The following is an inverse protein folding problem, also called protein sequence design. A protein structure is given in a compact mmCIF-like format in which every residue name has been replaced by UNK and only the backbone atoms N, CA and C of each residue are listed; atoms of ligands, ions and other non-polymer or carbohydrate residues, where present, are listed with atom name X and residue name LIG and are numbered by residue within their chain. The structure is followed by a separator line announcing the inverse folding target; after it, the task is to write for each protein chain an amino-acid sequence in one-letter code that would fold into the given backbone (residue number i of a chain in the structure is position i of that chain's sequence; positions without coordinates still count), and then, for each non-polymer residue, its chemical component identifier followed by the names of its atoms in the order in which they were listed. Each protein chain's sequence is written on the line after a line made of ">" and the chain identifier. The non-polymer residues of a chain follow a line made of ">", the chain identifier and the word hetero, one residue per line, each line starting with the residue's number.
data_IF_802076122003
#
_entry.id   IF_802076122003
#
_cell.length_a   1.000
_cell.length_b   1.000
_cell.length_c   1.000
_cell.angle_alpha   90.00
_cell.angle_beta   90.00
_cell.angle_gamma   90.00
#
_symmetry.space_group_name_H-M   'P 1'
#
loop_
_entity.id
_entity.type
_entity.pdbx_description
1 polymer ?
#
# COMPACT_ATOMS: atom_id res chain seq x y z
N UNK A 1 -5.35 21.25 -4.02
CA UNK A 1 -4.50 20.97 -5.08
C UNK A 1 -3.61 20.08 -4.15
N UNK A 2 -2.84 18.78 -4.59
CA UNK A 2 -2.06 17.82 -3.91
C UNK A 2 -1.00 18.70 -3.96
N UNK A 3 -0.14 18.61 -2.75
CA UNK A 3 0.90 19.56 -2.09
C UNK A 3 2.35 18.81 -1.97
N UNK A 4 2.21 17.37 -2.30
CA UNK A 4 2.88 16.40 -2.54
C UNK A 4 3.16 16.00 -0.85
N UNK A 5 2.55 16.65 0.01
CA UNK A 5 2.69 15.52 1.35
C UNK A 5 1.49 14.71 1.51
N UNK A 6 1.88 13.69 2.44
CA UNK A 6 1.04 12.81 2.71
C UNK A 6 -0.09 13.14 4.26
N UNK A 7 -1.74 13.59 3.52
CA UNK A 7 -2.32 14.18 4.45
C UNK A 7 -2.18 13.00 5.93
N UNK A 8 -2.72 13.27 6.89
CA UNK A 8 -2.94 12.78 8.03
C UNK A 8 -4.75 12.09 8.06
N UNK A 9 -5.15 10.76 8.25
CA UNK A 9 -6.30 10.51 8.11
C UNK A 9 -6.90 10.41 9.76
N UNK A 10 -7.84 11.31 9.80
CA UNK A 10 -8.27 11.34 11.27
C UNK A 10 -9.38 10.41 11.71
N UNK A 11 -9.47 9.09 10.73
CA UNK A 11 -10.52 7.91 11.09
C UNK A 11 -9.93 6.70 11.94
N UNK A 12 -10.79 6.01 12.15
CA UNK A 12 -10.07 4.61 13.22
C UNK A 12 -9.31 3.56 12.47
N UNK A 13 -8.31 3.99 13.04
CA UNK A 13 -7.42 2.51 12.26
C UNK A 13 -8.00 1.54 12.19
N UNK A 14 -7.94 0.51 10.48
CA UNK A 14 -8.30 -0.86 10.32
C UNK A 14 -7.61 -1.31 10.87
N UNK A 15 -7.93 -2.95 11.79
CA UNK A 15 -7.24 -3.69 12.45
C UNK A 15 -7.24 -4.84 11.49
N UNK A 16 -6.24 -5.43 10.97
CA UNK A 16 -5.82 -6.34 9.98
C UNK A 16 -6.05 -7.47 10.76
N UNK A 17 -7.01 -8.33 10.87
CA UNK A 17 -7.25 -9.54 11.74
C UNK A 17 -6.59 -10.91 10.85
N UNK A 18 -5.87 -11.48 11.16
CA UNK A 18 -5.38 -13.03 11.13
C UNK A 18 -6.20 -14.03 11.63
N UNK A 19 -6.01 -14.82 10.63
CA UNK A 19 -6.90 -16.44 11.38
C UNK A 19 -6.44 -16.74 12.41
N UNK A 20 -7.37 -17.66 13.28
CA UNK A 20 -6.72 -18.28 14.57
C UNK A 20 -5.67 -19.32 14.31
N UNK A 21 -5.43 -20.16 13.14
CA UNK A 21 -4.41 -20.71 12.77
C UNK A 21 -3.07 -20.48 11.88
N UNK A 22 -3.10 -19.21 12.15
CA UNK A 22 -2.12 -18.24 10.70
C UNK A 22 -0.58 -18.59 11.43
N UNK A 23 0.09 -19.04 10.81
CA UNK A 23 1.40 -19.12 11.01
C UNK A 23 2.20 -18.01 10.70
N UNK A 24 3.25 -17.74 11.08
CA UNK A 24 3.88 -16.26 11.26
C UNK A 24 4.73 -16.59 9.83
N UNK A 25 5.21 -16.15 8.80
CA UNK A 25 5.77 -16.16 7.46
C UNK A 25 7.02 -14.73 7.34
N UNK A 26 7.84 -15.37 6.82
CA UNK A 26 8.95 -14.43 6.59
C UNK A 26 9.79 -15.15 5.27
N UNK A 27 9.60 -14.27 4.05
CA UNK A 27 9.86 -14.43 2.77
C UNK A 27 11.41 -14.68 2.60
N UNK A 28 11.49 -14.70 1.61
CA UNK A 28 13.77 -14.83 1.01
C UNK A 28 13.32 -13.68 0.37
N UNK A 29 14.34 -12.70 0.93
CA UNK A 29 14.94 -11.36 0.42
C UNK A 29 15.07 -11.72 -0.91
N UNK A 30 14.87 -10.47 -1.72
CA UNK A 30 15.64 -10.91 -3.23
C UNK A 30 16.72 -9.32 -3.38
N UNK A 31 17.93 -9.97 -3.93
CA UNK A 31 19.29 -9.20 -4.05
C UNK A 31 18.59 -8.13 -4.98
N UNK A 32 19.13 -6.72 -4.40
CA UNK A 32 19.18 -5.40 -5.25
C UNK A 32 20.20 -5.51 -6.24
N UNK A 33 20.22 -5.28 -7.66
CA UNK A 33 21.04 -5.33 -8.70
C UNK A 33 21.55 -3.74 -8.60
N UNK A 34 23.06 -4.18 -8.24
CA UNK A 34 23.52 -3.12 -7.67
C UNK A 34 23.76 -1.84 -8.53
N UNK A 35 23.41 -2.16 -10.03
CA UNK A 35 22.87 -0.83 -10.67
C UNK A 35 21.77 0.23 -10.27
N UNK A 36 21.06 -0.35 -9.55
CA UNK A 36 19.59 0.25 -8.69
C UNK A 36 20.14 0.75 -7.41
N UNK A 37 21.15 0.03 -6.86
CA UNK A 37 21.21 0.25 -5.39
C UNK A 37 21.27 1.79 -4.65
N UNK A 38 21.61 2.96 -5.63
CA UNK A 38 21.59 3.85 -5.22
C UNK A 38 19.92 4.72 -5.14
N UNK A 39 19.52 4.35 -6.32
CA UNK A 39 18.06 4.98 -6.76
C UNK A 39 16.98 4.37 -5.93
N UNK A 40 17.58 2.82 -5.24
CA UNK A 40 16.34 2.16 -4.34
C UNK A 40 16.70 2.68 -2.83
N UNK A 41 17.86 3.24 -2.17
CA UNK A 41 18.37 3.83 -0.94
C UNK A 41 17.57 5.33 -1.41
N UNK A 42 17.63 6.13 -2.36
CA UNK A 42 17.18 7.37 -2.00
C UNK A 42 15.63 7.06 -2.12
N UNK A 43 14.92 6.23 -3.20
CA UNK A 43 13.45 5.94 -2.66
C UNK A 43 13.36 5.06 -0.96
N UNK A 44 14.01 4.53 -0.62
CA UNK A 44 13.58 4.22 0.90
C UNK A 44 14.42 5.58 1.70
N UNK A 45 15.06 5.91 1.73
CA UNK A 45 14.91 7.16 2.47
C UNK A 45 13.85 8.23 2.41
N UNK A 46 13.22 8.27 1.08
CA UNK A 46 12.00 9.54 0.80
C UNK A 46 10.67 8.66 1.94
N UNK A 47 10.78 7.47 1.65
CA UNK A 47 9.67 6.36 2.05
C UNK A 47 9.74 6.55 3.54
N UNK A 48 10.97 6.70 4.36
CA UNK A 48 11.23 6.68 5.56
C UNK A 48 10.63 8.73 6.68
N UNK A 49 11.67 9.70 5.36
CA UNK A 49 11.38 11.33 5.49
C UNK A 49 9.61 10.98 5.49
N UNK A 50 8.73 10.71 4.56
CA UNK A 50 6.99 10.88 4.80
C UNK A 50 6.57 9.63 5.83
N UNK A 51 7.38 9.07 6.32
CA UNK A 51 6.33 8.48 7.52
C UNK A 51 5.99 7.00 6.97
N UNK A 52 5.99 6.78 5.94
CA UNK A 52 5.51 5.45 5.13
C UNK A 52 6.04 4.13 5.38
N UNK A 53 7.16 4.05 5.76
CA UNK A 53 7.92 3.22 6.39
C UNK A 53 9.20 3.52 7.68
N UNK A 54 9.09 2.13 8.39
CA UNK A 54 10.26 2.23 9.48
C UNK A 54 10.75 1.58 9.38
N UNK A 55 12.23 1.91 9.71
CA UNK A 55 12.85 0.74 10.09
C UNK A 55 12.98 0.19 11.35
N UNK A 56 13.31 -1.60 11.64
CA UNK A 56 12.63 -2.07 12.29
C UNK A 56 13.68 -3.32 13.12
N UNK A 57 13.76 -3.83 14.14
CA UNK A 57 15.12 -4.38 13.90
C UNK A 57 14.96 -6.38 13.67
N UNK A 58 13.51 -6.58 14.14
CA UNK A 58 13.50 -7.71 13.94
C UNK A 58 11.57 -8.02 13.82
N UNK A 59 11.24 -8.67 13.01
CA UNK A 59 9.89 -8.94 12.43
C UNK A 59 9.58 -10.65 12.39
N UNK A 60 9.00 -11.49 12.40
CA UNK A 60 8.40 -12.88 12.62
C UNK A 60 7.78 -12.78 11.14
N UNK A 61 7.06 -11.27 10.52
CA UNK A 61 6.49 -11.42 9.07
C UNK A 61 7.34 -11.22 8.38
N UNK A 62 7.30 -10.81 6.72
CA UNK A 62 8.73 -10.46 6.03
C UNK A 62 8.06 -11.16 4.95
N UNK A 63 7.65 -9.84 3.85
CA UNK A 63 6.80 -9.98 2.15
C UNK A 63 8.24 -9.95 1.77
N UNK A 64 8.63 -11.11 0.80
CA UNK A 64 9.78 -10.57 -0.61
C UNK A 64 9.29 -9.34 -1.25
N UNK A 65 10.60 -8.47 -1.11
CA UNK A 65 10.52 -7.38 -1.64
C UNK A 65 11.55 -7.18 -2.91
N UNK A 66 10.98 -6.52 -4.02
CA UNK A 66 11.58 -6.74 -5.67
C UNK A 66 11.76 -5.42 -5.84
N UNK A 67 12.20 -5.01 -6.47
CA UNK A 67 12.22 -3.65 -7.60
C UNK A 67 12.10 -3.98 -9.23
N UNK A 68 11.10 -2.73 -9.68
CA UNK A 68 11.28 -2.92 -11.25
C UNK A 68 11.56 -1.74 -11.64
N UNK A 69 12.48 -1.59 -12.25
CA UNK A 69 12.89 -0.63 -13.00
C UNK A 69 12.04 0.36 -13.76
N UNK A 70 11.39 1.51 -13.57
CA UNK A 70 10.71 2.71 -14.71
C UNK A 70 11.58 2.97 -15.46
N UNK A 71 10.73 3.99 -16.76
CA UNK A 71 11.50 4.33 -17.79
C UNK A 71 12.10 5.74 -17.57
N UNK A 72 11.27 6.03 -16.62
CA UNK A 72 12.21 7.41 -15.90
C UNK A 72 13.45 7.44 -14.86
N UNK A 73 14.27 5.79 -15.17
CA UNK A 73 15.13 5.66 -14.38
C UNK A 73 15.17 5.78 -12.95
N UNK A 74 13.72 5.95 -12.45
CA UNK A 74 13.26 5.49 -10.64
C UNK A 74 13.01 3.85 -10.92
N UNK A 75 12.55 3.51 -9.33
CA UNK A 75 12.81 2.45 -9.41
C UNK A 75 11.16 2.14 -8.61
N UNK A 76 10.39 0.74 -9.00
CA UNK A 76 9.28 1.10 -8.38
C UNK A 76 9.49 0.05 -7.48
N UNK A 77 9.12 -0.14 -6.22
CA UNK A 77 9.18 -1.26 -5.08
C UNK A 77 8.17 -1.51 -4.81
N UNK A 78 7.76 -3.14 -5.08
CA UNK A 78 7.04 -4.12 -4.77
C UNK A 78 7.45 -5.27 -3.99
N UNK A 79 5.79 -5.29 -2.63
CA UNK A 79 5.85 -6.12 -1.77
C UNK A 79 5.13 -7.29 -2.25
N UNK A 80 5.49 -8.82 -2.18
CA UNK A 80 4.55 -10.25 -2.33
C UNK A 80 3.71 -10.32 -0.98
N UNK A 81 2.56 -9.93 -1.09
CA UNK A 81 2.06 -9.89 -0.04
C UNK A 81 0.80 -11.04 0.16
N UNK A 82 0.93 -11.46 -1.14
CA UNK A 82 0.18 -13.32 -1.91
C UNK A 82 0.14 -14.34 -0.11
N UNK A 83 1.21 -14.48 0.58
CA UNK A 83 1.34 -15.61 1.49
C UNK A 83 0.75 -14.71 2.73
N UNK A 84 0.71 -13.25 3.07
CA UNK A 84 0.05 -13.08 3.97
C UNK A 84 -1.58 -12.57 4.05
N UNK A 85 -1.58 -12.40 3.00
CA UNK A 85 -3.64 -12.43 2.53
C UNK A 85 -4.04 -13.70 2.67
N UNK A 86 -3.32 -14.88 2.47
CA UNK A 86 -3.69 -16.08 2.72
C UNK A 86 -4.60 -16.32 4.31
N UNK A 87 -3.85 -15.33 5.33
CA UNK A 87 -3.31 -15.27 6.18
C UNK A 87 -4.44 -14.55 7.23
N UNK A 88 -4.86 -13.26 6.20
CA UNK A 88 -6.09 -13.06 6.95
C UNK A 88 -7.42 -13.43 6.79
N UNK A 89 -7.74 -13.22 8.44
CA UNK A 89 -9.34 -12.81 8.23
C UNK A 89 -10.17 -12.42 7.23
N UNK A 90 -10.62 -12.86 5.93
CA UNK A 90 -11.30 -11.84 5.20
C UNK A 90 -12.65 -11.48 5.63
N UNK A 91 -13.01 -10.12 5.69
CA UNK A 91 -14.29 -9.35 6.22
C UNK A 91 -14.67 -9.10 4.98
N UNK A 92 -15.80 -9.77 4.50
CA UNK A 92 -16.89 -9.20 3.21
C UNK A 92 -17.55 -7.79 3.52
N UNK A 93 -16.72 -6.89 2.05
CA UNK A 93 -17.27 -5.89 2.44
C UNK A 93 -18.76 -5.49 1.63
N UNK A 94 -19.58 -5.32 1.63
CA UNK A 94 -20.78 -5.02 0.54
C UNK A 94 -20.83 -3.74 -0.38
N UNK A 95 -19.85 -3.74 -1.52
CA UNK A 95 -19.39 -3.06 -2.40
C UNK A 95 -20.64 -2.58 -2.94
N UNK A 96 -21.12 -0.95 -3.01
CA UNK A 96 -22.41 -1.22 -3.45
C UNK A 96 -22.07 -1.22 -5.36
N UNK A 97 -23.44 -1.55 -5.69
CA UNK A 97 -23.05 -1.43 -7.68
C UNK A 97 -23.55 -0.16 -8.05
N UNK A 98 -22.30 0.23 -9.31
CA UNK A 98 -22.22 0.71 -9.80
C UNK A 98 -23.51 1.44 -10.28
N UNK A 99 -24.70 0.82 -10.75
CA UNK A 99 -25.94 1.23 -10.79
C UNK A 99 -26.57 1.56 -9.79
N UNK A 100 -26.20 1.35 -8.59
CA UNK A 100 -27.67 2.17 -7.19
C UNK A 100 -26.21 3.08 -6.78
N UNK A 101 -25.24 3.52 -7.04
CA UNK A 101 -24.53 4.57 -6.85
C UNK A 101 -25.34 5.98 -7.79
N UNK A 102 -25.18 5.61 -9.21
CA UNK A 102 -25.73 6.33 -10.27
C UNK A 102 -27.33 6.70 -9.69
N UNK A 103 -28.22 5.64 -9.38
CA UNK A 103 -29.67 5.63 -9.26
C UNK A 103 -29.65 7.22 -7.86
N UNK A 104 -28.39 7.06 -7.05
CA UNK A 104 -28.58 8.13 -5.82
C UNK A 104 -28.30 9.37 -6.28
N UNK A 105 -27.33 9.22 -7.47
CA UNK A 105 -26.77 10.50 -8.02
C UNK A 105 -27.62 11.41 -8.70
N UNK A 106 -28.91 10.81 -9.39
CA UNK A 106 -30.00 11.08 -9.76
C UNK A 106 -30.48 11.86 -9.52
N UNK A 107 -30.43 13.58 -9.80
CA UNK A 107 -30.92 14.86 -8.70
C UNK A 107 -29.97 15.22 -8.24
N UNK A 108 -28.68 14.71 -8.22
CA UNK A 108 -27.64 15.61 -7.87
C UNK A 108 -27.24 16.73 -9.37
N UNK A 109 -27.63 17.94 -8.69
CA UNK A 109 -26.84 19.59 -9.71
C UNK A 109 -25.45 19.45 -9.08
N UNK A 110 -24.76 18.93 -10.47
CA UNK A 110 -23.20 19.39 -10.34
C UNK A 110 -23.33 21.02 -10.10
N UNK A 111 -22.74 21.72 -8.81
CA UNK A 111 -22.98 23.30 -9.06
C UNK A 111 -21.08 23.21 -9.60
N UNK A 112 -21.10 24.39 -11.11
CA UNK A 112 -19.84 24.17 -11.73
C UNK A 112 -19.05 24.94 -11.06
N UNK A 113 -18.70 25.08 -9.78
CA UNK A 113 -17.53 25.61 -9.15
C UNK A 113 -16.72 24.88 -8.50
N UNK A 114 -16.87 22.97 -8.74
CA UNK A 114 -15.97 22.26 -7.74
C UNK A 114 -14.79 21.36 -8.73
N UNK A 115 -14.86 22.60 -9.89
CA UNK A 115 -13.58 22.17 -10.91
C UNK A 115 -12.69 22.69 -10.73
#
# INVERSE_FOLDING_TARGET
>A
MFDGNLGTWHGKPYDIKLKPDAETYHGKTFPVPRIHELTFKQELDQLKYLKVIKKINRSQWGAPTFLIPKKDSTVRFISDFRELNKRILRQPYPIPKIQDILLRLEGFRMEPHLI
#
